data_IF_468021248502
#
_entry.id   IF_468021248502
#
_cell.length_a   1.000
_cell.length_b   1.000
_cell.length_c   1.000
_cell.angle_alpha   90.00
_cell.angle_beta   90.00
_cell.angle_gamma   90.00
#
_symmetry.space_group_name_H-M   'P 1'
#
loop_
_entity.id
_entity.type
_entity.pdbx_description
1 polymer ?
#
# COMPACT_ATOMS: atom_id res chain seq x y z
N UNK A 1 -10.56 49.67 72.93
CA UNK A 1 -9.93 48.41 72.94
C UNK A 1 -10.09 47.47 71.75
N UNK A 2 -8.85 46.83 71.68
CA UNK A 2 -8.69 46.49 70.27
C UNK A 2 -9.48 45.00 69.99
N UNK A 3 -9.42 45.12 68.91
CA UNK A 3 -10.32 43.29 68.53
C UNK A 3 -9.60 43.43 66.93
N UNK A 4 -8.30 42.21 66.62
CA UNK A 4 -7.84 42.38 65.47
C UNK A 4 -8.55 41.09 64.79
N UNK A 5 -8.77 41.06 63.75
CA UNK A 5 -9.84 39.78 63.13
C UNK A 5 -8.94 39.91 62.13
N UNK A 6 -8.30 38.27 62.21
CA UNK A 6 -7.00 37.88 61.14
C UNK A 6 -8.62 37.41 60.00
N UNK A 7 -8.24 37.85 59.03
CA UNK A 7 -8.22 37.22 57.51
C UNK A 7 -7.57 35.78 57.41
N UNK A 8 -7.77 34.64 57.52
CA UNK A 8 -7.22 33.84 56.72
C UNK A 8 -7.69 33.65 54.83
N UNK A 9 -6.45 33.70 54.24
CA UNK A 9 -6.74 33.70 52.87
C UNK A 9 -6.53 31.61 52.84
N UNK A 10 -7.43 31.24 52.21
CA UNK A 10 -7.18 30.07 51.14
C UNK A 10 -6.72 30.21 50.24
N UNK A 11 -5.83 29.53 49.92
CA UNK A 11 -4.83 29.72 48.81
C UNK A 11 -5.27 28.40 48.08
N UNK A 12 -6.57 28.33 46.63
CA UNK A 12 -6.39 27.57 45.64
C UNK A 12 -5.18 27.09 45.15
N UNK A 13 -5.06 25.80 45.21
CA UNK A 13 -3.78 25.27 44.42
C UNK A 13 -4.52 25.10 43.37
N UNK A 14 -4.88 25.28 42.19
CA UNK A 14 -4.86 25.08 40.57
C UNK A 14 -4.19 24.18 39.66
N UNK A 15 -4.60 22.81 40.21
CA UNK A 15 -3.81 21.64 39.93
C UNK A 15 -3.98 21.56 37.87
N UNK A 16 -3.08 22.25 37.14
CA UNK A 16 -2.86 21.88 35.80
C UNK A 16 -2.94 20.28 35.00
N UNK A 17 -3.63 19.88 35.14
CA UNK A 17 -3.74 18.43 34.33
C UNK A 17 -3.40 18.72 33.01
N UNK A 18 -1.78 18.77 32.58
CA UNK A 18 -1.26 18.57 31.33
C UNK A 18 -1.38 17.33 30.62
N UNK A 19 -2.70 17.56 29.67
CA UNK A 19 -2.75 16.31 28.85
C UNK A 19 -1.90 16.17 27.75
N UNK A 20 -1.41 14.77 27.92
CA UNK A 20 -0.26 14.49 27.13
C UNK A 20 -1.52 14.12 25.51
N UNK A 21 -1.17 14.56 24.66
CA UNK A 21 -1.86 14.76 23.32
C UNK A 21 -0.91 13.30 23.33
N UNK A 22 -1.07 11.81 23.06
CA UNK A 22 -0.73 11.27 22.66
C UNK A 22 -0.43 11.43 20.94
N UNK A 23 0.37 11.52 19.80
CA UNK A 23 0.05 11.41 18.91
C UNK A 23 0.81 9.93 18.91
N UNK A 24 -0.32 9.32 18.38
CA UNK A 24 -0.54 7.58 17.74
C UNK A 24 0.64 8.17 15.95
N UNK A 25 1.93 7.83 16.38
CA UNK A 25 2.61 8.09 15.65
C UNK A 25 2.16 6.81 14.67
N UNK A 26 1.73 6.70 13.22
CA UNK A 26 1.37 5.64 12.80
C UNK A 26 2.73 4.98 12.24
N UNK A 27 3.10 3.87 12.81
CA UNK A 27 4.63 3.27 12.54
C UNK A 27 4.44 3.53 11.43
N UNK A 28 6.01 3.90 11.09
CA UNK A 28 6.23 3.81 9.31
C UNK A 28 6.51 2.43 9.13
N UNK A 29 5.81 1.85 8.25
CA UNK A 29 6.02 0.53 7.70
C UNK A 29 7.54 0.64 6.98
N UNK A 30 8.29 -0.49 7.56
CA UNK A 30 10.05 -0.60 7.15
C UNK A 30 9.65 -1.90 6.36
N UNK A 31 10.03 -1.75 5.29
CA UNK A 31 10.25 -2.35 4.22
C UNK A 31 11.71 -3.15 4.11
N UNK A 32 12.49 -4.31 3.58
CA UNK A 32 13.48 -4.45 3.47
C UNK A 32 14.18 -4.19 2.17
N UNK A 33 13.85 -4.19 1.74
CA UNK A 33 14.59 -3.40 0.42
C UNK A 33 13.75 -1.66 0.30
N UNK A 34 14.97 -0.71 0.60
CA UNK A 34 14.95 0.97 0.13
C UNK A 34 16.18 1.17 -0.30
N UNK A 35 15.72 2.20 -1.21
CA UNK A 35 16.24 3.63 -1.53
C UNK A 35 15.85 4.79 -1.88
N UNK A 36 16.80 5.75 -1.88
CA UNK A 36 15.99 7.20 -1.89
C UNK A 36 15.42 7.00 -3.09
N UNK A 37 14.85 8.46 -3.07
CA UNK A 37 14.32 8.83 -4.28
C UNK A 37 14.79 8.98 -5.44
N UNK A 38 16.24 9.22 -5.39
CA UNK A 38 16.63 9.35 -6.19
C UNK A 38 17.53 7.95 -6.97
N UNK A 39 17.50 7.59 -6.40
CA UNK A 39 18.17 5.98 -6.75
C UNK A 39 17.03 4.98 -7.36
N UNK A 40 15.71 5.31 -6.98
CA UNK A 40 14.56 4.71 -7.39
C UNK A 40 14.26 5.01 -8.38
N UNK A 41 14.52 6.65 -9.19
CA UNK A 41 14.21 6.97 -10.05
C UNK A 41 15.05 6.93 -11.22
N UNK A 42 16.31 6.30 -10.68
CA UNK A 42 17.71 5.82 -11.41
C UNK A 42 16.98 4.13 -12.07
N UNK A 43 16.18 3.68 -11.02
CA UNK A 43 16.50 2.00 -11.33
C UNK A 43 15.06 1.46 -12.02
N UNK A 44 14.13 2.47 -12.00
CA UNK A 44 13.05 2.34 -12.19
C UNK A 44 12.67 2.93 -14.38
N UNK A 45 11.53 2.94 -15.00
CA UNK A 45 11.33 3.54 -16.04
C UNK A 45 10.11 4.55 -15.15
N UNK A 46 9.98 5.79 -16.02
CA UNK A 46 8.95 6.37 -15.74
C UNK A 46 7.99 6.16 -15.20
N UNK A 47 6.98 5.28 -15.80
CA UNK A 47 5.97 4.78 -16.08
C UNK A 47 5.79 3.55 -14.48
N UNK A 48 6.96 3.05 -14.52
CA UNK A 48 7.61 2.15 -12.95
C UNK A 48 7.35 2.87 -12.00
N UNK A 49 8.25 3.83 -12.36
CA UNK A 49 8.48 4.80 -11.14
C UNK A 49 6.90 5.57 -10.71
N UNK A 50 6.43 5.97 -11.76
CA UNK A 50 5.04 6.53 -11.61
C UNK A 50 4.01 5.73 -10.51
N UNK A 51 3.98 4.54 -10.95
CA UNK A 51 3.26 3.66 -10.18
C UNK A 51 3.27 3.23 -8.87
N UNK A 52 4.63 2.33 -8.97
CA UNK A 52 5.19 1.63 -7.89
C UNK A 52 5.68 2.89 -6.42
N UNK A 53 5.86 3.70 -7.19
CA UNK A 53 6.71 5.08 -6.02
C UNK A 53 5.31 6.35 -5.61
N UNK A 54 4.83 6.90 -6.57
CA UNK A 54 3.34 7.30 -6.28
C UNK A 54 2.03 7.53 -6.22
N UNK A 55 1.90 6.21 -6.55
CA UNK A 55 0.89 5.01 -6.63
C UNK A 55 -0.17 5.63 -8.08
N UNK A 56 0.41 5.65 -9.26
CA UNK A 56 -0.26 6.03 -10.07
C UNK A 56 -0.73 4.96 -10.70
N UNK A 57 -1.54 5.12 -12.08
CA UNK A 57 -2.26 3.52 -12.23
C UNK A 57 -2.01 3.86 -13.88
N UNK A 58 -1.79 2.57 -14.80
CA UNK A 58 -1.41 2.83 -16.21
C UNK A 58 -3.09 2.78 -16.49
N UNK A 59 -3.32 3.57 -17.83
CA UNK A 59 -4.68 3.34 -18.71
C UNK A 59 -5.16 1.87 -18.75
N UNK A 60 -5.94 1.92 -19.35
CA UNK A 60 -6.64 0.32 -18.90
C UNK A 60 -6.60 -0.14 -20.50
N UNK A 61 -6.10 -1.61 -20.80
CA UNK A 61 -5.85 -2.19 -22.17
C UNK A 61 -4.31 -1.63 -22.42
N UNK A 62 -3.76 -1.01 -21.82
CA UNK A 62 -2.08 -0.60 -22.62
C UNK A 62 -1.10 -1.53 -22.07
N UNK A 63 -1.25 -2.14 -21.03
CA UNK A 63 -0.44 -3.64 -20.68
C UNK A 63 -0.09 -4.40 -21.33
N UNK A 64 1.34 -4.96 -21.87
CA UNK A 64 1.48 -5.84 -22.76
C UNK A 64 1.09 -7.34 -21.84
N UNK A 65 1.86 -7.51 -20.50
CA UNK A 65 0.87 -8.28 -19.41
C UNK A 65 -0.21 -8.34 -19.37
N UNK A 66 -1.17 -7.64 -19.59
CA UNK A 66 -2.51 -8.15 -20.04
C UNK A 66 -2.96 -9.61 -20.90
N UNK A 67 -2.38 -9.81 -21.71
CA UNK A 67 -2.38 -10.75 -22.63
C UNK A 67 -0.99 -11.68 -22.18
N UNK A 68 -0.40 -11.87 -21.75
CA UNK A 68 0.86 -12.82 -21.22
C UNK A 68 0.19 -14.12 -20.70
N UNK A 69 -0.10 -15.49 -21.44
CA UNK A 69 -0.32 -16.65 -20.91
C UNK A 69 0.35 -18.17 -21.11
N UNK A 70 1.62 -17.19 -21.07
CA UNK A 70 2.93 -18.15 -20.29
C UNK A 70 2.93 -18.92 -19.23
N UNK A 71 3.27 -19.91 -18.74
CA UNK A 71 3.67 -20.42 -17.63
C UNK A 71 4.88 -19.67 -16.90
N UNK A 72 4.63 -19.18 -15.68
CA UNK A 72 5.76 -18.21 -14.87
C UNK A 72 5.05 -17.04 -14.22
N UNK A 73 6.00 -16.81 -13.79
CA UNK A 73 5.53 -15.64 -12.50
C UNK A 73 5.76 -14.01 -12.78
N UNK A 74 4.61 -13.61 -12.09
CA UNK A 74 4.54 -11.82 -12.19
C UNK A 74 5.27 -11.51 -10.73
N UNK A 75 6.69 -11.25 -11.00
CA UNK A 75 7.05 -10.32 -10.06
C UNK A 75 7.37 -9.18 -9.78
N UNK A 76 7.47 -7.87 -8.75
CA UNK A 76 7.49 -6.82 -8.64
C UNK A 76 8.71 -6.48 -9.72
N UNK A 77 8.36 -5.07 -10.08
CA UNK A 77 9.40 -4.76 -11.53
C UNK A 77 10.55 -3.81 -10.29
N UNK A 78 10.37 -3.30 -9.68
CA UNK A 78 10.84 -2.85 -8.27
C UNK A 78 12.32 -3.37 -7.88
N UNK A 79 12.28 -4.73 -7.69
CA UNK A 79 12.89 -5.36 -6.69
C UNK A 79 13.05 -7.22 -6.89
N UNK A 80 12.30 -7.51 -8.22
CA UNK A 80 12.28 -9.35 -8.35
C UNK A 80 11.60 -9.97 -7.56
N UNK A 81 10.71 -9.70 -6.30
CA UNK A 81 9.87 -10.07 -5.18
C UNK A 81 8.90 -11.04 -6.09
N UNK A 82 8.69 -12.62 -6.15
CA UNK A 82 7.77 -13.14 -6.93
C UNK A 82 6.47 -12.98 -6.21
N UNK A 83 5.24 -12.37 -6.85
CA UNK A 83 4.19 -11.78 -6.43
C UNK A 83 3.00 -12.50 -7.04
N UNK A 84 3.07 -13.29 -8.30
CA UNK A 84 1.60 -14.19 -8.58
C UNK A 84 2.18 -15.37 -9.61
N UNK A 85 1.61 -16.45 -9.10
CA UNK A 85 1.67 -17.26 -10.40
C UNK A 85 0.59 -17.03 -11.52
N UNK A 86 1.59 -17.37 -13.05
CA UNK A 86 0.64 -17.49 -14.04
C UNK A 86 -0.56 -18.10 -14.09
N UNK A 87 -0.84 -19.49 -13.41
CA UNK A 87 -1.50 -20.34 -12.77
C UNK A 87 -2.91 -19.49 -12.37
N UNK A 88 -2.79 -18.58 -11.61
CA UNK A 88 -3.76 -17.51 -11.46
C UNK A 88 -4.43 -16.62 -11.68
N UNK A 89 -3.92 -15.83 -13.34
CA UNK A 89 -4.51 -15.20 -14.01
C UNK A 89 -5.60 -15.30 -14.61
N UNK A 90 -6.45 -14.24 -14.36
CA UNK A 90 -7.90 -14.97 -15.10
C UNK A 90 -7.91 -13.26 -16.21
N UNK A 91 -8.91 -13.66 -17.08
CA UNK A 91 -9.30 -12.24 -17.88
C UNK A 91 -10.91 -11.85 -17.37
N UNK A 92 -10.64 -10.83 -16.22
CA UNK A 92 -11.28 -9.90 -15.87
C UNK A 92 -12.22 -9.11 -16.68
N UNK A 93 -11.97 -8.80 -17.68
CA UNK A 93 -12.53 -7.62 -18.90
C UNK A 93 -12.33 -6.24 -18.23
N UNK A 94 -11.76 -5.86 -16.89
CA UNK A 94 -11.33 -4.54 -16.96
C UNK A 94 -10.50 -3.75 -17.35
N UNK A 95 -9.37 -4.19 -18.33
CA UNK A 95 -8.16 -3.85 -18.69
C UNK A 95 -6.85 -3.86 -18.09
N UNK A 96 -6.88 -4.37 -17.09
CA UNK A 96 -5.32 -4.66 -16.13
C UNK A 96 -5.61 -6.15 -15.74
N UNK A 97 -4.24 -6.33 -16.03
CA UNK A 97 -4.21 -7.95 -15.30
C UNK A 97 -4.27 -8.18 -13.72
N UNK A 98 -5.19 -9.26 -14.30
CA UNK A 98 -5.68 -9.88 -13.39
C UNK A 98 -5.91 -11.11 -12.42
N UNK A 99 -5.54 -11.24 -10.98
CA UNK A 99 -5.25 -12.77 -10.42
C UNK A 99 -5.94 -12.88 -9.15
N UNK A 100 -6.86 -14.08 -9.04
CA UNK A 100 -7.86 -14.56 -8.52
C UNK A 100 -6.82 -14.93 -6.82
N UNK A 101 -6.04 -15.10 -6.66
CA UNK A 101 -4.57 -15.40 -5.56
C UNK A 101 -3.16 -14.48 -5.71
N UNK A 102 -2.71 -14.89 -4.60
CA UNK A 102 -1.33 -14.65 -4.24
C UNK A 102 -0.27 -15.33 -3.58
N UNK A 103 1.21 -15.09 -4.03
CA UNK A 103 1.98 -16.08 -3.58
C UNK A 103 1.82 -15.56 -1.91
N UNK A 104 2.06 -16.80 -1.18
CA UNK A 104 2.34 -16.34 0.39
C UNK A 104 3.35 -15.26 0.56
N UNK A 105 3.04 -14.39 1.86
CA UNK A 105 3.87 -13.59 1.86
C UNK A 105 4.77 -12.55 0.84
N UNK A 106 3.90 -12.25 -0.11
CA UNK A 106 4.28 -11.42 -1.30
C UNK A 106 3.68 -9.96 -1.11
N UNK A 107 2.42 -9.51 -0.74
CA UNK A 107 2.19 -8.53 -0.99
C UNK A 107 1.70 -8.22 0.89
N UNK A 108 2.02 -6.92 1.11
CA UNK A 108 0.92 -5.97 1.83
C UNK A 108 -0.12 -5.28 1.77
N UNK A 109 -1.44 -4.93 2.57
CA UNK A 109 -2.54 -4.14 2.12
C UNK A 109 -2.29 -3.20 3.10
N UNK A 110 -3.10 -1.97 2.49
CA UNK A 110 -3.51 -0.72 3.50
C UNK A 110 -4.97 -0.39 2.71
N UNK A 111 -5.48 0.49 3.65
CA UNK A 111 -6.52 1.09 2.95
C UNK A 111 -6.63 2.74 2.56
N UNK A 112 -6.89 2.97 0.90
CA UNK A 112 -6.68 3.45 0.58
C UNK A 112 -8.46 4.63 0.12
N UNK A 113 -7.82 5.93 0.25
CA UNK A 113 -8.82 7.14 0.06
C UNK A 113 -9.24 7.85 -1.13
N UNK A 114 -8.02 7.83 -2.11
CA UNK A 114 -7.77 8.68 -3.71
C UNK A 114 -9.14 8.92 -4.25
N UNK A 115 -9.89 7.96 -4.12
CA UNK A 115 -11.07 7.96 -5.11
C UNK A 115 -12.25 8.57 -4.54
N UNK A 116 -12.39 8.95 -2.75
CA UNK A 116 -12.98 10.01 -1.89
C UNK A 116 -14.53 8.70 -1.50
N UNK A 117 -13.58 6.79 -1.89
CA UNK A 117 -14.05 6.16 -0.86
C UNK A 117 -13.04 4.52 -0.50
N UNK A 118 -13.50 4.44 0.30
CA UNK A 118 -12.26 3.22 0.45
C UNK A 118 -11.92 1.87 0.14
N UNK A 119 -10.80 1.93 -0.68
CA UNK A 119 -10.04 0.66 -1.83
C UNK A 119 -9.00 0.19 -0.44
N UNK A 120 -9.06 -1.28 -0.87
CA UNK A 120 -7.47 -1.93 -0.21
C UNK A 120 -6.49 -1.96 -1.71
N UNK A 121 -5.45 -1.13 -1.09
CA UNK A 121 -4.70 -0.76 -2.01
C UNK A 121 -3.51 -2.12 -1.42
N UNK A 122 -3.26 -2.80 -2.61
CA UNK A 122 -1.86 -3.63 -2.32
C UNK A 122 -0.29 -3.60 -2.93
N UNK A 123 0.18 -3.96 -2.28
CA UNK A 123 2.03 -3.09 -2.42
C UNK A 123 2.82 -4.34 -1.88
N UNK A 124 3.88 -4.17 -2.60
CA UNK A 124 4.76 -5.14 -2.27
C UNK A 124 5.66 -5.45 -0.85
N UNK A 125 5.52 -6.64 -0.17
CA UNK A 125 5.77 -6.95 1.27
C UNK A 125 7.58 -6.64 0.74
N UNK A 126 8.39 -6.40 0.00
CA UNK A 126 9.86 -5.99 -0.02
C UNK A 126 9.88 -5.15 0.08
N UNK A 127 9.29 -3.80 -1.14
CA UNK A 127 10.13 -2.78 -1.04
C UNK A 127 8.98 -1.65 -1.12
N UNK A 128 7.82 -1.72 -0.57
CA UNK A 128 6.25 -1.77 -0.37
C UNK A 128 5.93 -0.62 -1.93
N UNK A 129 6.84 -0.82 -2.79
CA UNK A 129 5.53 -0.39 -4.20
C UNK A 129 4.82 -0.60 -4.31
N UNK A 130 3.58 0.30 -4.73
CA UNK A 130 2.28 0.70 -4.75
C UNK A 130 2.11 -0.75 -6.31
N UNK A 131 1.00 -1.67 -6.27
CA UNK A 131 0.82 -2.67 -6.98
C UNK A 131 -0.34 -2.05 -7.89
N UNK A 132 -1.31 -2.21 -6.71
CA UNK A 132 -2.94 -2.11 -7.59
C UNK A 132 -3.65 -2.11 -6.31
N UNK A 133 -5.13 -3.04 -6.79
CA UNK A 133 -6.45 -2.89 -5.58
C UNK A 133 -6.40 -4.18 -5.47
N UNK A 134 -7.26 -5.17 -4.46
CA UNK A 134 -7.92 -6.31 -4.23
C UNK A 134 -9.26 -5.86 -4.22
N UNK A 135 -10.23 -6.63 -4.81
CA UNK A 135 -11.56 -6.63 -4.93
C UNK A 135 -12.26 -8.20 -4.57
N UNK A 136 -13.65 -7.97 -3.87
CA UNK A 136 -14.15 -8.89 -3.84
C UNK A 136 -15.36 -9.27 -4.65
N UNK A 137 -15.05 -9.29 -6.00
CA UNK A 137 -15.55 -9.79 -7.18
C UNK A 137 -14.96 -10.51 -8.05
N UNK A 138 -13.91 -11.22 -7.62
CA UNK A 138 -13.16 -12.27 -8.33
C UNK A 138 -13.90 -13.67 -8.02
N UNK A 139 -13.56 -14.54 -9.01
CA UNK A 139 -13.58 -16.00 -9.36
C UNK A 139 -13.50 -16.93 -8.08
N UNK A 140 -14.49 -17.71 -7.96
CA UNK A 140 -14.02 -19.23 -7.03
C UNK A 140 -12.74 -19.52 -7.09
N UNK A 141 -11.74 -20.27 -6.28
CA UNK A 141 -11.99 -20.40 -4.85
C UNK A 141 -11.92 -19.09 -3.90
N UNK A 142 -11.26 -18.30 -4.22
CA UNK A 142 -10.88 -17.12 -3.59
C UNK A 142 -11.84 -15.78 -3.12
N UNK A 143 -12.43 -15.60 -4.38
CA UNK A 143 -13.69 -14.59 -4.83
C UNK A 143 -12.45 -13.48 -4.61
N UNK A 144 -11.60 -13.28 -4.67
CA UNK A 144 -11.00 -11.82 -5.13
C UNK A 144 -10.04 -12.06 -6.52
N UNK A 145 -10.09 -10.47 -6.51
CA UNK A 145 -9.73 -9.78 -7.44
C UNK A 145 -8.59 -9.11 -7.53
N UNK A 146 -7.48 -9.31 -7.49
CA UNK A 146 -6.03 -8.20 -7.56
C UNK A 146 -5.59 -7.85 -8.86
N UNK A 147 -6.10 -6.69 -9.11
CA UNK A 147 -6.16 -6.20 -10.32
C UNK A 147 -5.20 -5.14 -10.20
N UNK A 148 -3.83 -5.36 -10.75
CA UNK A 148 -2.27 -5.07 -10.78
C UNK A 148 -2.22 -4.17 -12.11
N UNK A 149 -1.15 -3.08 -11.50
CA UNK A 149 -0.90 -2.32 -13.02
C UNK A 149 0.12 -2.90 -13.32
N UNK A 150 0.65 -2.81 -15.13
CA UNK A 150 1.07 -4.24 -15.54
C UNK A 150 2.35 -3.67 -15.44
N UNK A 151 2.72 -2.44 -15.97
CA UNK A 151 4.16 -1.79 -15.21
C UNK A 151 4.55 -1.92 -13.92
N UNK A 152 3.81 -2.15 -13.35
CA UNK A 152 4.37 -2.28 -11.62
C UNK A 152 5.00 -3.80 -11.74
N UNK A 153 4.90 -4.95 -12.94
CA UNK A 153 4.78 -5.78 -12.91
C UNK A 153 6.05 -6.32 -14.05
N UNK A 154 7.09 -7.27 -13.80
CA UNK A 154 7.88 -8.13 -14.90
C UNK A 154 7.16 -9.67 -14.61
N UNK A 155 7.09 -10.43 -16.04
CA UNK A 155 7.22 -11.80 -16.66
C UNK A 155 8.02 -11.99 -16.06
N UNK A 156 8.38 -13.28 -15.90
CA UNK A 156 9.51 -14.31 -15.59
C UNK A 156 8.65 -15.78 -16.28
N UNK A 157 9.20 -16.39 -17.64
CA UNK A 157 8.79 -17.96 -17.46
C UNK A 157 9.22 -18.52 -16.88
N UNK A 158 8.45 -19.66 -16.68
CA UNK A 158 9.19 -20.66 -16.32
C UNK A 158 10.38 -21.86 -16.71
#
# INVERSE_FOLDING_TARGET
>A
MQGRRQFLGWLAAGAAASGIAACSSAEARTYPVRYSDAEWKKRLTKEQYYILRQKGTEYPGTSPLLHEKRQGLFVCAADGNPLYSSAKKYESGTGWPSFWDVLPGAIGTSTDFETGYPRTEVHCSRCGGHLGHVFNDGPKPTGKRYCMNGDALLFRPA
#
